data_IF_880501127718
#
_entry.id   IF_880501127718
#
_cell.length_a   1.000
_cell.length_b   1.000
_cell.length_c   1.000
_cell.angle_alpha   90.00
_cell.angle_beta   90.00
_cell.angle_gamma   90.00
#
_symmetry.space_group_name_H-M   'P 1'
#
loop_
_entity.id
_entity.type
_entity.pdbx_description
1 polymer ?
2 non-polymer ?
3 non-polymer ?
4 water ?
#
# COMPACT_ATOMS: atom_id res chain seq x y z
N UNK A 1 -7.64 10.63 3.07
CA UNK A 1 -8.69 9.71 3.55
C UNK A 1 -8.16 8.48 4.30
N UNK A 2 -8.62 8.34 5.53
CA UNK A 2 -8.24 7.28 6.42
C UNK A 2 -8.91 5.94 6.05
N UNK A 3 -9.69 5.92 4.99
CA UNK A 3 -10.41 4.72 4.58
C UNK A 3 -10.26 4.23 3.13
N UNK A 4 -10.56 2.97 2.89
CA UNK A 4 -10.42 2.34 1.58
C UNK A 4 -11.54 1.28 1.44
N UNK A 5 -11.90 0.91 0.21
CA UNK A 5 -13.00 -0.02 -0.01
C UNK A 5 -12.68 -1.12 -0.98
N UNK A 6 -13.13 -2.35 -0.65
CA UNK A 6 -13.04 -3.49 -1.53
C UNK A 6 -14.46 -3.64 -2.06
N UNK A 7 -14.64 -3.44 -3.37
CA UNK A 7 -15.94 -3.54 -4.00
C UNK A 7 -16.03 -4.90 -4.69
N UNK A 8 -17.11 -5.63 -4.44
CA UNK A 8 -17.38 -6.94 -5.04
C UNK A 8 -18.40 -6.69 -6.15
N UNK A 9 -18.00 -6.85 -7.42
CA UNK A 9 -18.86 -6.59 -8.58
C UNK A 9 -19.63 -7.82 -9.09
N UNK A 10 -19.41 -8.96 -8.45
CA UNK A 10 -20.08 -10.23 -8.70
C UNK A 10 -19.80 -11.18 -7.54
N UNK A 11 -20.51 -12.28 -7.52
CA UNK A 11 -20.46 -13.24 -6.46
C UNK A 11 -19.13 -13.95 -6.47
N UNK A 12 -18.54 -14.09 -7.64
CA UNK A 12 -17.26 -14.78 -7.77
C UNK A 12 -16.08 -14.06 -7.12
N UNK A 13 -16.25 -12.79 -6.84
CA UNK A 13 -15.32 -11.96 -6.11
C UNK A 13 -15.17 -12.35 -4.63
N UNK A 14 -16.11 -13.13 -4.09
CA UNK A 14 -16.12 -13.58 -2.68
C UNK A 14 -15.31 -14.88 -2.44
N UNK A 15 -14.80 -15.46 -3.53
CA UNK A 15 -13.97 -16.66 -3.55
C UNK A 15 -12.76 -16.47 -2.62
N UNK A 16 -12.44 -17.43 -1.72
CA UNK A 16 -11.29 -17.23 -0.82
C UNK A 16 -9.97 -16.85 -1.51
N UNK A 17 -9.68 -17.39 -2.72
CA UNK A 17 -8.47 -17.06 -3.49
C UNK A 17 -8.47 -15.60 -3.93
N UNK A 18 -9.66 -15.04 -4.26
CA UNK A 18 -9.81 -13.63 -4.63
C UNK A 18 -9.68 -12.70 -3.43
N UNK A 19 -10.33 -13.04 -2.29
CA UNK A 19 -10.23 -12.29 -1.04
C UNK A 19 -8.77 -12.22 -0.58
N UNK A 20 -8.04 -13.38 -0.61
CA UNK A 20 -6.64 -13.48 -0.19
C UNK A 20 -5.65 -12.66 -1.03
N UNK A 21 -6.02 -12.29 -2.26
CA UNK A 21 -5.17 -11.43 -3.09
C UNK A 21 -5.55 -9.99 -2.79
N UNK A 22 -6.87 -9.72 -2.77
CA UNK A 22 -7.42 -8.37 -2.59
C UNK A 22 -7.18 -7.69 -1.24
N UNK A 23 -7.31 -8.44 -0.11
CA UNK A 23 -7.10 -7.89 1.25
C UNK A 23 -5.66 -7.34 1.47
N UNK A 24 -4.56 -8.10 1.22
CA UNK A 24 -3.21 -7.52 1.41
C UNK A 24 -2.89 -6.36 0.47
N UNK A 25 -3.44 -6.39 -0.75
CA UNK A 25 -3.26 -5.33 -1.75
C UNK A 25 -3.85 -4.02 -1.24
N UNK A 26 -5.11 -4.06 -0.79
CA UNK A 26 -5.79 -2.88 -0.24
C UNK A 26 -5.17 -2.37 1.05
N UNK A 27 -4.65 -3.29 1.87
CA UNK A 27 -3.97 -2.93 3.11
C UNK A 27 -2.68 -2.17 2.77
N UNK A 28 -1.89 -2.68 1.80
CA UNK A 28 -0.66 -2.01 1.37
C UNK A 28 -0.96 -0.61 0.79
N UNK A 29 -2.01 -0.49 -0.04
CA UNK A 29 -2.46 0.76 -0.65
C UNK A 29 -2.87 1.81 0.40
N UNK A 30 -3.62 1.39 1.46
CA UNK A 30 -4.04 2.31 2.50
C UNK A 30 -2.82 2.70 3.37
N UNK A 31 -1.97 1.74 3.73
CA UNK A 31 -0.76 2.05 4.51
C UNK A 31 0.19 2.99 3.73
N UNK A 32 0.27 2.80 2.40
CA UNK A 32 1.11 3.62 1.54
C UNK A 32 0.55 5.04 1.46
N UNK A 33 -0.80 5.17 1.32
CA UNK A 33 -1.46 6.46 1.23
C UNK A 33 -1.20 7.26 2.51
N UNK A 34 -1.31 6.62 3.69
CA UNK A 34 -1.07 7.26 4.99
C UNK A 34 0.39 7.69 5.15
N UNK A 35 1.31 6.83 4.74
CA UNK A 35 2.73 7.10 4.82
C UNK A 35 3.13 8.28 3.92
N UNK A 36 2.62 8.32 2.67
CA UNK A 36 2.90 9.44 1.75
C UNK A 36 2.30 10.74 2.28
N UNK A 37 1.12 10.69 2.91
CA UNK A 37 0.51 11.88 3.48
C UNK A 37 1.36 12.39 4.64
N UNK A 38 1.88 11.47 5.48
CA UNK A 38 2.77 11.79 6.62
C UNK A 38 4.02 12.48 6.11
N UNK A 39 4.66 11.89 5.08
CA UNK A 39 5.85 12.46 4.46
C UNK A 39 5.56 13.87 3.88
N UNK A 40 4.50 13.98 3.05
CA UNK A 40 4.14 15.26 2.41
C UNK A 40 3.75 16.34 3.41
N UNK A 41 3.17 15.97 4.57
CA UNK A 41 2.82 16.95 5.62
C UNK A 41 4.00 17.16 6.58
N UNK A 42 5.17 16.57 6.27
CA UNK A 42 6.41 16.66 7.05
C UNK A 42 6.31 16.10 8.48
N UNK A 43 5.41 15.11 8.70
CA UNK A 43 5.19 14.53 10.03
C UNK A 43 6.24 13.49 10.41
N UNK A 44 7.01 13.00 9.43
CA UNK A 44 8.13 12.10 9.72
C UNK A 44 9.30 12.42 8.82
N UNK A 45 10.52 12.09 9.27
CA UNK A 45 11.71 12.35 8.47
C UNK A 45 11.94 11.22 7.46
N UNK A 46 12.88 11.42 6.52
CA UNK A 46 13.20 10.47 5.46
C UNK A 46 13.62 9.10 5.95
N UNK A 47 14.40 9.03 7.04
CA UNK A 47 14.86 7.74 7.59
C UNK A 47 13.66 6.87 8.06
N UNK A 48 12.68 7.48 8.77
CA UNK A 48 11.48 6.77 9.25
C UNK A 48 10.64 6.36 8.04
N UNK A 49 10.43 7.30 7.10
CA UNK A 49 9.69 7.04 5.86
C UNK A 49 10.24 5.78 5.18
N UNK A 50 11.58 5.70 4.93
CA UNK A 50 12.17 4.54 4.23
C UNK A 50 12.02 3.24 5.02
N UNK A 51 12.11 3.31 6.36
CA UNK A 51 11.95 2.14 7.24
C UNK A 51 10.51 1.60 7.15
N UNK A 52 9.52 2.52 7.20
CA UNK A 52 8.12 2.15 7.10
C UNK A 52 7.76 1.66 5.70
N UNK A 53 8.38 2.19 4.69
CA UNK A 53 8.10 1.81 3.35
C UNK A 53 8.48 0.38 3.15
N UNK A 54 9.64 0.01 3.61
CA UNK A 54 10.09 -1.35 3.46
C UNK A 54 9.19 -2.34 4.19
N UNK A 55 8.66 -1.98 5.33
CA UNK A 55 7.70 -2.79 6.06
C UNK A 55 6.39 -3.03 5.27
N UNK A 56 5.83 -1.98 4.73
CA UNK A 56 4.69 -2.08 3.88
C UNK A 56 4.93 -3.05 2.71
N UNK A 57 6.02 -2.89 1.99
CA UNK A 57 6.24 -3.63 0.76
C UNK A 57 6.81 -5.04 0.95
N UNK A 58 7.14 -5.34 2.18
CA UNK A 58 7.66 -6.64 2.60
C UNK A 58 6.58 -7.75 2.53
N UNK A 59 5.26 -7.40 2.62
CA UNK A 59 4.16 -8.38 2.59
C UNK A 59 4.33 -9.39 1.43
N UNK A 60 4.54 -10.69 1.75
CA UNK A 60 4.78 -11.65 0.66
C UNK A 60 3.56 -11.97 -0.22
N UNK A 61 2.36 -11.57 0.22
CA UNK A 61 1.13 -11.80 -0.53
C UNK A 61 0.95 -10.77 -1.65
N UNK A 62 1.79 -9.70 -1.68
CA UNK A 62 1.71 -8.66 -2.71
C UNK A 62 2.33 -9.11 -4.00
N UNK A 63 1.82 -8.60 -5.13
CA UNK A 63 2.46 -8.89 -6.41
C UNK A 63 3.63 -7.91 -6.58
N UNK A 64 4.66 -8.27 -7.35
CA UNK A 64 5.78 -7.36 -7.58
C UNK A 64 5.30 -6.18 -8.45
N UNK A 65 4.29 -6.43 -9.30
CA UNK A 65 3.69 -5.38 -10.15
C UNK A 65 3.09 -4.31 -9.25
N UNK A 66 2.32 -4.72 -8.21
CA UNK A 66 1.77 -3.74 -7.27
C UNK A 66 2.88 -3.00 -6.50
N UNK A 67 3.92 -3.73 -6.01
CA UNK A 67 5.03 -3.09 -5.28
C UNK A 67 5.66 -1.97 -6.10
N UNK A 68 5.88 -2.20 -7.42
CA UNK A 68 6.43 -1.25 -8.40
C UNK A 68 5.58 0.00 -8.55
N UNK A 69 4.25 -0.15 -8.66
CA UNK A 69 3.28 0.95 -8.74
C UNK A 69 3.27 1.74 -7.43
N UNK A 70 3.45 1.05 -6.28
CA UNK A 70 3.53 1.71 -4.97
C UNK A 70 4.82 2.53 -4.82
N UNK A 71 5.97 1.95 -5.21
CA UNK A 71 7.28 2.62 -5.18
C UNK A 71 7.34 3.80 -6.16
N UNK A 72 6.57 3.74 -7.28
CA UNK A 72 6.50 4.82 -8.27
C UNK A 72 5.81 6.08 -7.74
N UNK A 73 5.10 5.96 -6.62
CA UNK A 73 4.41 7.08 -5.98
C UNK A 73 5.33 7.84 -5.03
N UNK A 74 6.50 7.27 -4.71
CA UNK A 74 7.45 7.91 -3.79
C UNK A 74 8.14 9.14 -4.42
N UNK A 75 8.06 10.35 -3.80
CA UNK A 75 8.80 11.51 -4.37
C UNK A 75 10.30 11.20 -4.39
N UNK A 76 10.99 11.64 -5.44
CA UNK A 76 12.44 11.41 -5.63
C UNK A 76 13.30 11.80 -4.43
N UNK A 77 12.98 12.91 -3.76
CA UNK A 77 13.74 13.40 -2.60
C UNK A 77 13.60 12.54 -1.34
N UNK A 78 12.65 11.59 -1.32
CA UNK A 78 12.50 10.69 -0.17
C UNK A 78 13.45 9.47 -0.26
N UNK A 79 14.03 9.21 -1.44
CA UNK A 79 14.91 8.06 -1.61
C UNK A 79 16.24 8.16 -0.82
X LIG B 1 -1.90 -1.37 -12.24
X LIG C 1 -2.76 -2.66 -9.90
#
# INVERSE_FOLDING_TARGET
EESISLTFRNMNDFTPEQVARQIPRLKAMLAMRSLLRDLKANLLDNVTFRKELEKILRDPALSQTLRDELRALVPEKAW
ZN ZN
CL CL
#
